data_IF_916318540104
#
_entry.id   IF_916318540104
#
_cell.length_a   1.000
_cell.length_b   1.000
_cell.length_c   1.000
_cell.angle_alpha   90.00
_cell.angle_beta   90.00
_cell.angle_gamma   90.00
#
_symmetry.space_group_name_H-M   'P 1'
#
loop_
_entity.id
_entity.type
_entity.pdbx_description
1 polymer ?
#
# COMPACT_ATOMS: atom_id res chain seq x y z
N UNK A 1 -11.47 0.03 5.46
CA UNK A 1 -11.75 1.10 5.17
C UNK A 1 -10.42 1.91 5.43
N UNK A 2 -9.93 3.04 4.37
CA UNK A 2 -8.45 3.52 4.83
C UNK A 2 -8.73 4.05 6.12
N UNK A 3 -7.52 3.59 6.50
CA UNK A 3 -6.81 4.75 7.97
C UNK A 3 -6.68 5.98 7.45
N UNK A 4 -7.98 6.69 7.61
CA UNK A 4 -7.26 8.49 7.30
C UNK A 4 -6.35 8.55 8.17
N UNK A 5 -5.29 9.12 7.72
CA UNK A 5 -4.06 9.80 8.14
C UNK A 5 -4.78 10.48 9.67
N UNK A 6 -4.37 10.43 10.61
CA UNK A 6 -4.89 10.72 11.63
C UNK A 6 -4.59 11.90 12.38
N UNK A 7 -4.26 12.53 12.07
CA UNK A 7 -4.12 14.23 12.63
C UNK A 7 -4.79 14.89 13.96
N UNK A 8 -4.20 14.94 14.78
CA UNK A 8 -4.84 15.62 16.27
C UNK A 8 -4.81 16.86 15.45
N UNK A 9 -5.78 17.74 15.07
CA UNK A 9 -6.15 18.64 14.97
C UNK A 9 -5.76 19.75 15.99
N UNK A 10 -6.23 19.48 16.94
CA UNK A 10 -5.92 20.42 18.11
C UNK A 10 -4.64 20.85 18.62
N UNK A 11 -3.82 19.57 19.10
CA UNK A 11 -2.72 19.54 19.25
C UNK A 11 -1.62 20.20 17.90
N UNK A 12 -2.25 19.94 16.83
CA UNK A 12 -1.45 20.03 15.86
C UNK A 12 -1.88 22.28 15.76
N UNK A 13 -2.50 22.99 16.20
CA UNK A 13 -2.67 24.04 15.94
C UNK A 13 -2.18 24.52 17.41
N UNK A 14 -1.91 24.07 18.40
CA UNK A 14 -1.00 24.51 19.76
C UNK A 14 0.37 23.80 19.32
N UNK A 15 0.64 23.28 18.56
CA UNK A 15 2.35 23.27 18.07
C UNK A 15 2.33 24.83 17.11
N UNK A 16 1.98 24.97 16.40
CA UNK A 16 1.90 25.92 15.17
C UNK A 16 1.66 27.42 15.88
N UNK A 17 1.03 27.63 17.10
CA UNK A 17 0.78 29.43 18.11
C UNK A 17 2.12 29.18 18.65
N UNK A 18 2.73 27.88 19.39
CA UNK A 18 3.64 27.84 20.42
C UNK A 18 4.90 28.34 19.45
N UNK A 19 5.00 27.88 17.89
CA UNK A 19 6.03 27.75 17.46
C UNK A 19 5.80 29.53 16.93
N UNK A 20 4.69 30.64 16.83
CA UNK A 20 4.58 31.80 16.99
C UNK A 20 3.90 31.87 16.06
N UNK A 21 3.24 31.13 15.81
CA UNK A 21 1.92 31.55 14.42
C UNK A 21 0.94 31.98 14.83
N UNK A 22 -0.08 32.88 14.16
CA UNK A 22 -1.01 33.51 15.00
C UNK A 22 -2.22 32.40 14.93
N UNK A 23 -3.37 32.60 16.09
CA UNK A 23 -4.56 31.18 16.11
C UNK A 23 -4.83 30.96 14.69
N UNK A 24 -5.28 31.77 13.81
CA UNK A 24 -5.72 32.30 12.23
C UNK A 24 -5.02 31.42 11.51
N UNK A 25 -3.53 31.71 11.58
CA UNK A 25 -2.69 30.66 10.61
C UNK A 25 -2.29 29.17 10.85
N UNK A 26 -2.98 29.22 12.12
CA UNK A 26 -2.20 27.83 13.02
C UNK A 26 -3.60 26.67 12.28
N UNK A 27 -4.86 27.25 12.41
CA UNK A 27 -5.97 26.58 12.45
C UNK A 27 -5.95 26.26 10.53
N UNK A 28 -6.03 27.26 10.23
CA UNK A 28 -6.01 27.38 8.75
C UNK A 28 -4.84 26.33 8.14
N UNK A 29 -4.12 26.19 8.89
CA UNK A 29 -3.02 25.40 8.04
C UNK A 29 -3.47 23.89 8.49
N UNK A 30 -3.92 23.83 9.34
CA UNK A 30 -4.50 22.24 10.52
C UNK A 30 -5.66 22.01 9.16
N UNK A 31 -6.30 23.07 8.97
CA UNK A 31 -7.86 22.57 8.12
C UNK A 31 -7.26 22.21 6.85
N UNK A 32 -6.49 22.75 6.14
CA UNK A 32 -5.69 22.65 5.20
C UNK A 32 -5.54 21.17 5.07
N UNK A 33 -4.55 20.34 6.04
CA UNK A 33 -4.19 18.73 5.86
C UNK A 33 -4.89 18.09 6.79
N UNK A 34 -5.64 18.78 7.36
CA UNK A 34 -7.10 17.45 8.11
C UNK A 34 -8.29 17.40 6.64
N UNK A 35 -8.44 18.34 5.85
CA UNK A 35 -9.01 18.31 4.36
C UNK A 35 -8.32 17.66 3.15
N UNK A 36 -7.26 16.99 3.16
CA UNK A 36 -6.90 16.82 2.40
C UNK A 36 -7.62 15.17 2.02
N UNK A 37 -7.56 15.11 0.04
CA UNK A 37 -7.90 13.76 0.33
C UNK A 37 -6.95 12.55 0.60
N UNK A 38 -7.01 11.69 1.06
CA UNK A 38 -6.05 10.91 1.70
C UNK A 38 -6.27 9.12 0.59
N UNK A 39 -7.52 9.45 0.14
CA UNK A 39 -8.26 8.23 -0.49
C UNK A 39 -7.34 7.28 -1.19
N UNK A 40 -6.60 7.90 -2.40
CA UNK A 40 -5.28 7.88 -3.04
C UNK A 40 -4.81 6.82 -2.26
N UNK A 41 -3.82 6.90 -1.34
CA UNK A 41 -2.86 6.82 -0.55
C UNK A 41 -2.96 5.45 -0.01
N UNK A 42 -1.71 4.76 -0.71
CA UNK A 42 -1.55 3.61 -0.50
C UNK A 42 -0.64 3.61 0.65
N UNK A 43 -1.19 2.34 1.69
CA UNK A 43 -0.55 1.98 3.03
C UNK A 43 0.63 0.98 2.73
N UNK A 44 1.16 1.02 3.78
CA UNK A 44 2.75 -0.27 3.37
C UNK A 44 1.65 -1.43 3.87
N UNK A 45 0.74 -1.30 3.90
CA UNK A 45 -0.22 -2.77 4.49
C UNK A 45 -1.02 -3.56 2.87
N UNK A 46 -1.65 -1.83 2.35
CA UNK A 46 -1.84 -2.29 1.00
C UNK A 46 -1.00 -2.91 0.32
N UNK A 47 0.09 -2.35 -0.10
CA UNK A 47 1.40 -2.67 -1.20
C UNK A 47 1.83 -4.13 -0.21
N UNK A 48 1.61 -4.41 0.88
CA UNK A 48 2.05 -5.91 1.54
C UNK A 48 1.59 -7.05 0.41
N UNK A 49 -0.44 -6.54 0.92
CA UNK A 49 -1.07 -7.57 0.28
C UNK A 49 -1.10 -7.50 -1.32
N UNK A 50 -0.69 -6.64 -2.32
CA UNK A 50 -0.44 -6.94 -3.60
C UNK A 50 0.83 -7.37 -3.65
N UNK A 51 1.61 -7.41 -2.93
CA UNK A 51 3.14 -7.97 -3.04
C UNK A 51 3.06 -9.39 -2.63
N UNK A 52 2.04 -10.04 -1.82
CA UNK A 52 1.98 -11.42 -1.49
C UNK A 52 1.62 -12.00 -2.69
N UNK A 53 -0.32 -10.82 -3.02
CA UNK A 53 -0.67 -11.84 -3.86
C UNK A 53 -0.21 -11.89 -5.31
N UNK A 54 0.65 -11.20 -5.56
CA UNK A 54 1.76 -11.38 -6.83
C UNK A 54 2.48 -12.62 -7.04
N UNK A 55 3.51 -12.44 -5.78
CA UNK A 55 4.17 -13.77 -5.50
C UNK A 55 3.17 -14.90 -5.58
N UNK A 56 2.16 -15.10 -4.73
CA UNK A 56 1.58 -16.26 -5.25
C UNK A 56 0.95 -16.81 -6.02
N UNK A 57 0.90 -15.73 -7.13
CA UNK A 57 0.22 -16.12 -8.83
C UNK A 57 1.86 -16.20 -9.15
N UNK A 58 3.11 -15.59 -9.48
CA UNK A 58 4.14 -16.00 -9.94
C UNK A 58 4.01 -17.42 -9.40
N UNK A 59 3.87 -17.81 -7.99
CA UNK A 59 4.29 -19.35 -8.06
C UNK A 59 3.33 -20.45 -8.05
N UNK A 60 1.87 -20.13 -8.52
CA UNK A 60 1.04 -20.89 -9.50
C UNK A 60 1.30 -20.83 -10.78
N UNK A 61 1.73 -20.09 -11.22
CA UNK A 61 2.07 -20.26 -12.96
C UNK A 61 3.77 -20.95 -12.97
N UNK A 62 4.59 -20.96 -12.27
CA UNK A 62 5.68 -21.36 -12.14
C UNK A 62 5.30 -22.99 -11.61
N UNK A 63 4.53 -23.80 -10.69
CA UNK A 63 4.20 -24.65 -10.58
C UNK A 63 3.44 -25.60 -11.83
N UNK A 64 2.61 -24.29 -12.43
CA UNK A 64 1.91 -25.19 -13.89
C UNK A 64 2.60 -25.70 -14.81
N UNK A 65 3.71 -24.78 -15.09
CA UNK A 65 4.71 -24.64 -15.98
C UNK A 65 6.17 -25.83 -15.72
N UNK A 66 6.31 -26.15 -14.65
CA UNK A 66 7.33 -26.94 -14.31
C UNK A 66 6.53 -28.45 -14.72
N UNK A 67 5.15 -28.46 -14.18
CA UNK A 67 4.06 -29.80 -14.04
C UNK A 67 4.06 -29.97 -15.94
N UNK A 68 4.27 -29.06 -16.92
CA UNK A 68 4.06 -28.86 -18.21
C UNK A 68 5.33 -29.59 -18.69
N UNK A 69 6.60 -29.40 -18.25
CA UNK A 69 7.62 -29.17 -18.71
C UNK A 69 8.11 -30.91 -18.88
N UNK A 70 7.87 -31.33 -17.08
CA UNK A 70 8.13 -32.52 -16.76
C UNK A 70 7.22 -33.32 -17.31
N UNK A 71 5.96 -33.47 -17.63
CA UNK A 71 4.92 -34.05 -18.90
C UNK A 71 5.47 -34.28 -20.61
N UNK A 72 6.14 -32.85 -20.55
CA UNK A 72 6.66 -33.49 -22.05
C UNK A 72 7.97 -33.63 -22.03
N UNK A 73 9.06 -33.76 -21.17
CA UNK A 73 10.15 -34.71 -21.12
C UNK A 73 9.61 -36.08 -20.95
N UNK A 74 8.75 -36.39 -20.20
CA UNK A 74 8.10 -37.81 -20.10
C UNK A 74 7.53 -38.17 -21.29
N UNK A 75 6.72 -37.37 -22.02
CA UNK A 75 6.38 -37.67 -23.85
C UNK A 75 7.31 -37.68 -24.66
N UNK A 76 8.57 -37.02 -24.73
CA UNK A 76 9.24 -37.02 -25.50
C UNK A 76 10.03 -38.31 -25.09
N UNK A 77 10.89 -38.97 -23.70
CA UNK A 77 11.72 -40.46 -23.94
C UNK A 77 10.49 -41.43 -23.70
N UNK A 78 9.33 -41.75 -23.82
CA UNK A 78 8.48 -42.58 -24.72
C UNK A 78 8.31 -42.67 -25.95
N UNK A 79 8.67 -41.50 -26.73
CA UNK A 79 8.59 -41.61 -28.54
C UNK A 79 9.92 -41.40 -29.02
N UNK A 80 11.09 -41.83 -28.10
CA UNK A 80 12.87 -42.40 -28.99
C UNK A 80 12.60 -43.84 -28.30
#
# INVERSE_FOLDING_TARGET
MAHAMQIDTLKASNNLQDAGFDKKQADAIVETLAGADTTGLATKTDIKAEISDAKAEILKWMFGALAGQTALLIAVIKLL
#
